data_IF_389653143652
#
_entry.id   IF_389653143652
#
_cell.length_a   1.000
_cell.length_b   1.000
_cell.length_c   1.000
_cell.angle_alpha   90.00
_cell.angle_beta   90.00
_cell.angle_gamma   90.00
#
_symmetry.space_group_name_H-M   'P 1'
#
loop_
_entity.id
_entity.type
_entity.pdbx_description
1 polymer ?
#
# COMPACT_ATOMS: atom_id res chain seq x y z
N UNK A 1 -27.35 11.69 6.70
CA UNK A 1 -27.66 10.63 6.38
C UNK A 1 -28.72 10.22 7.93
N UNK A 2 -28.90 10.80 9.10
CA UNK A 2 -29.51 10.71 10.01
C UNK A 2 -30.92 10.48 9.35
N UNK A 3 -31.87 9.07 9.93
CA UNK A 3 -32.94 8.89 9.17
C UNK A 3 -33.03 8.09 7.72
N UNK A 4 -32.49 8.17 7.12
CA UNK A 4 -32.51 7.61 5.89
C UNK A 4 -32.41 6.37 5.71
N UNK A 5 -32.85 5.66 4.87
CA UNK A 5 -32.87 4.23 4.73
C UNK A 5 -31.45 3.02 4.30
N UNK A 6 -30.99 2.34 4.64
CA UNK A 6 -29.48 1.91 4.68
C UNK A 6 -29.33 1.39 3.70
N UNK A 7 -30.50 0.99 2.66
CA UNK A 7 -30.58 -0.27 1.30
C UNK A 7 -29.95 0.59 0.10
N UNK A 8 -29.97 1.68 0.09
CA UNK A 8 -29.41 2.57 -1.57
C UNK A 8 -28.53 3.15 -1.06
N UNK A 9 -27.49 2.55 -1.40
CA UNK A 9 -25.94 3.23 -1.21
C UNK A 9 -25.54 4.27 -2.11
N UNK A 10 -26.21 3.66 -3.47
CA UNK A 10 -26.12 4.84 -4.54
C UNK A 10 -26.81 6.41 -4.43
N UNK A 11 -28.34 6.55 -3.38
CA UNK A 11 -28.67 7.35 -3.22
C UNK A 11 -28.18 8.33 -2.15
N UNK A 12 -27.07 7.32 -0.58
CA UNK A 12 -26.94 8.09 0.53
C UNK A 12 -25.49 8.41 -0.25
N UNK A 13 -24.23 8.14 -1.37
CA UNK A 13 -23.10 8.21 -1.57
C UNK A 13 -23.64 9.56 -2.67
N UNK A 14 -24.44 9.92 -3.51
CA UNK A 14 -24.84 11.19 -4.02
C UNK A 14 -25.58 12.33 -3.27
N UNK A 15 -26.26 11.61 -1.81
CA UNK A 15 -26.18 13.23 -0.49
C UNK A 15 -25.14 13.42 0.31
N UNK A 16 -24.23 12.44 0.08
CA UNK A 16 -23.15 13.04 0.98
C UNK A 16 -21.66 13.66 -0.05
N UNK A 17 -22.02 13.44 -1.64
CA UNK A 17 -21.53 14.14 -1.98
C UNK A 17 -21.81 15.30 -2.75
N UNK A 18 -23.17 15.70 -2.78
CA UNK A 18 -23.86 16.82 -2.70
C UNK A 18 -23.84 17.49 -1.56
N UNK A 19 -23.74 17.21 0.11
CA UNK A 19 -23.47 18.18 1.02
C UNK A 19 -21.96 18.31 1.47
N UNK A 20 -21.27 17.93 0.99
CA UNK A 20 -19.52 18.12 1.10
C UNK A 20 -18.67 17.62 -0.21
N UNK A 21 -17.76 18.79 -0.79
CA UNK A 21 -16.83 18.23 -1.76
C UNK A 21 -15.75 17.54 -1.01
N UNK A 22 -14.99 16.77 -2.12
CA UNK A 22 -13.82 16.13 -1.03
C UNK A 22 -14.27 15.21 -0.01
N UNK A 23 -13.79 14.99 0.94
CA UNK A 23 -14.04 14.37 2.70
C UNK A 23 -13.85 12.28 2.38
N UNK A 24 -12.95 12.14 1.15
CA UNK A 24 -12.98 10.58 0.24
C UNK A 24 -12.75 10.17 1.52
N UNK A 25 -11.98 9.67 2.49
CA UNK A 25 -11.75 8.96 3.67
C UNK A 25 -13.26 8.81 4.77
N UNK A 26 -13.90 10.21 5.26
CA UNK A 26 -15.17 10.05 5.39
C UNK A 26 -16.48 9.50 5.04
N UNK A 27 -16.24 9.96 3.67
CA UNK A 27 -17.38 9.33 3.10
C UNK A 27 -16.78 7.66 2.46
N UNK A 28 -15.67 6.93 2.12
CA UNK A 28 -15.33 6.00 2.66
C UNK A 28 -15.59 4.61 3.99
N UNK A 29 -15.64 5.75 4.98
CA UNK A 29 -16.05 5.01 5.78
C UNK A 29 -17.47 4.52 5.94
N UNK A 30 -18.32 5.93 5.77
CA UNK A 30 -19.68 5.27 5.92
C UNK A 30 -19.89 4.53 4.85
N UNK A 31 -19.52 4.70 3.52
CA UNK A 31 -20.03 3.39 2.32
C UNK A 31 -19.53 2.12 2.73
N UNK A 32 -18.14 1.73 3.62
CA UNK A 32 -17.78 0.61 4.01
C UNK A 32 -18.84 0.09 5.22
N UNK A 33 -19.19 1.39 6.67
CA UNK A 33 -20.58 0.89 7.07
C UNK A 33 -21.44 0.18 6.60
N UNK A 34 -22.27 0.79 5.59
CA UNK A 34 -22.97 1.01 4.92
C UNK A 34 -23.26 -0.39 4.07
N UNK A 35 -22.37 -0.79 3.57
CA UNK A 35 -21.82 -1.86 3.00
C UNK A 35 -21.92 -3.75 3.84
N UNK A 36 -21.33 -3.12 4.78
CA UNK A 36 -21.32 -4.37 6.28
C UNK A 36 -22.62 -4.35 6.96
N UNK A 37 -23.41 -3.26 6.75
CA UNK A 37 -24.64 -3.39 7.43
C UNK A 37 -25.74 -4.17 6.56
N UNK A 38 -25.61 -4.14 5.40
CA UNK A 38 -26.49 -4.82 4.29
C UNK A 38 -26.06 -6.23 3.95
N UNK A 39 -24.78 -6.50 3.68
CA UNK A 39 -24.44 -7.66 3.91
C UNK A 39 -24.55 -8.70 5.17
N UNK A 40 -24.15 -8.19 6.02
CA UNK A 40 -24.98 -8.84 7.08
C UNK A 40 -26.81 -9.22 7.39
N UNK A 41 -27.05 -7.95 6.63
CA UNK A 41 -28.71 -7.92 6.94
C UNK A 41 -29.65 -9.24 5.68
N UNK A 42 -28.49 -9.12 5.04
CA UNK A 42 -28.67 -10.01 3.90
C UNK A 42 -28.46 -11.38 3.57
N UNK A 43 -27.22 -11.73 4.99
CA UNK A 43 -26.99 -13.02 4.81
C UNK A 43 -25.21 -13.07 3.91
N UNK A 44 -24.93 -11.85 3.55
CA UNK A 44 -23.99 -12.15 1.93
C UNK A 44 -22.73 -11.63 2.28
N UNK A 45 -21.75 -11.89 2.01
CA UNK A 45 -20.34 -11.12 1.46
C UNK A 45 -20.39 -10.04 1.15
N UNK A 46 -19.73 -8.85 1.82
CA UNK A 46 -19.33 -7.78 1.02
C UNK A 46 -19.12 -7.78 -0.54
N UNK A 47 -18.73 -8.68 -0.58
CA UNK A 47 -17.74 -9.38 -2.58
C UNK A 47 -19.28 -9.73 -3.47
N UNK A 48 -20.42 -10.40 -2.57
CA UNK A 48 -21.35 -10.68 -3.11
C UNK A 48 -22.09 -9.53 -3.87
N UNK A 49 -22.08 -8.23 -2.91
CA UNK A 49 -22.75 -6.98 -3.00
C UNK A 49 -22.05 -6.14 -4.08
N UNK A 50 -21.00 -6.54 -4.08
CA UNK A 50 -20.11 -5.97 -5.55
C UNK A 50 -19.91 -6.83 -6.98
N UNK A 51 -20.65 -7.52 -6.82
CA UNK A 51 -20.78 -8.46 -8.26
C UNK A 51 -19.94 -9.64 -8.02
N UNK A 52 -19.63 -10.18 -6.73
CA UNK A 52 -18.99 -11.39 -6.37
C UNK A 52 -17.24 -10.75 -6.60
N UNK A 53 -16.82 -12.42 -6.02
CA UNK A 53 -15.44 -12.36 -5.96
C UNK A 53 -14.87 -13.00 -6.99
N UNK A 54 -13.69 -12.31 -7.58
CA UNK A 54 -12.65 -13.07 -9.07
C UNK A 54 -11.77 -14.14 -8.06
N UNK A 55 -11.41 -13.60 -6.75
CA UNK A 55 -10.36 -14.64 -6.48
C UNK A 55 -10.69 -14.98 -4.73
N UNK A 56 -10.46 -16.45 -4.29
CA UNK A 56 -10.80 -16.40 -3.24
C UNK A 56 -9.63 -16.12 -2.05
N UNK A 57 -8.16 -16.00 -2.25
CA UNK A 57 -6.84 -15.97 -1.92
C UNK A 57 -6.35 -14.73 -2.66
N UNK A 58 -5.63 -13.84 -1.62
CA UNK A 58 -5.07 -12.62 -1.81
C UNK A 58 -3.52 -13.06 -1.29
N UNK A 59 -2.23 -12.80 -1.88
CA UNK A 59 -1.25 -13.20 -1.57
C UNK A 59 -1.06 -11.46 -1.03
N UNK A 60 -0.55 -11.50 0.67
CA UNK A 60 -0.62 -10.38 1.34
C UNK A 60 1.04 -10.05 1.51
N UNK A 61 1.62 -8.82 0.98
CA UNK A 61 2.79 -8.53 1.40
C UNK A 61 2.95 -8.25 3.08
N UNK A 62 4.15 -8.66 3.53
CA UNK A 62 4.46 -7.92 4.82
C UNK A 62 5.20 -6.98 4.98
N UNK A 63 5.37 -5.68 5.36
CA UNK A 63 6.09 -4.31 5.85
C UNK A 63 7.16 -4.75 7.11
N UNK A 64 8.57 -4.70 5.96
CA UNK A 64 10.03 -4.53 7.48
C UNK A 64 9.73 -3.58 7.50
N UNK A 65 9.97 -3.01 8.76
CA UNK A 65 9.55 -1.87 9.61
C UNK A 65 10.92 -1.34 10.57
N UNK A 66 11.25 -2.07 11.16
CA UNK A 66 12.47 -1.76 12.64
C UNK A 66 13.01 -0.99 12.63
N UNK A 67 13.76 -0.25 11.03
CA UNK A 67 14.78 0.00 10.81
C UNK A 67 16.28 0.13 11.07
N UNK A 68 16.07 -1.68 11.81
CA UNK A 68 17.59 -2.70 11.79
C UNK A 68 17.76 -3.49 10.73
N UNK A 69 18.54 -3.23 10.02
CA UNK A 69 18.88 -4.11 8.55
C UNK A 69 18.74 -5.87 9.58
N UNK A 70 19.58 -6.26 10.18
CA UNK A 70 19.51 -7.53 10.67
C UNK A 70 17.82 -7.93 11.47
N UNK A 71 17.42 -6.84 12.05
CA UNK A 71 16.27 -7.75 12.55
C UNK A 71 15.19 -7.42 11.72
N UNK A 72 15.17 -7.23 10.30
CA UNK A 72 14.09 -6.59 9.02
C UNK A 72 14.89 -8.47 8.09
N UNK A 73 15.76 -8.56 8.02
CA UNK A 73 16.56 -10.00 7.55
C UNK A 73 15.85 -11.31 8.38
N UNK A 74 16.37 -11.25 9.79
CA UNK A 74 15.47 -12.24 10.55
C UNK A 74 14.07 -12.44 10.55
N UNK A 75 13.28 -11.42 10.76
CA UNK A 75 12.19 -11.27 10.73
C UNK A 75 11.48 -11.98 8.68
N UNK A 76 11.79 -11.03 7.88
CA UNK A 76 11.91 -12.24 6.41
C UNK A 76 12.39 -13.16 6.26
N UNK A 77 13.48 -13.67 6.74
CA UNK A 77 13.61 -15.10 7.05
C UNK A 77 12.49 -16.41 7.59
N UNK A 78 12.00 -15.60 8.81
CA UNK A 78 11.22 -16.17 9.56
C UNK A 78 10.10 -16.64 9.05
N UNK A 79 9.41 -15.27 8.32
CA UNK A 79 7.83 -15.22 7.32
C UNK A 79 8.02 -16.59 5.78
N UNK A 80 9.14 -16.15 5.23
CA UNK A 80 9.93 -16.96 4.04
C UNK A 80 8.97 -18.58 4.90
N UNK A 81 10.12 -18.50 5.82
CA UNK A 81 10.31 -19.93 6.21
C UNK A 81 8.94 -20.94 6.59
N UNK A 82 8.14 -19.81 7.46
CA UNK A 82 6.82 -20.45 7.59
C UNK A 82 5.80 -20.08 6.68
N UNK A 83 5.92 -19.96 5.59
CA UNK A 83 5.50 -20.02 4.03
C UNK A 83 4.42 -18.46 4.18
N UNK A 84 4.52 -17.77 5.46
CA UNK A 84 3.31 -16.80 5.67
C UNK A 84 3.13 -15.76 4.21
N UNK A 85 4.55 -15.07 4.17
CA UNK A 85 4.88 -13.98 2.75
C UNK A 85 6.18 -14.09 2.31
N UNK A 86 5.69 -13.58 1.01
CA UNK A 86 6.77 -13.65 -0.30
C UNK A 86 6.69 -12.42 -0.88
N UNK A 87 6.35 -11.71 -0.35
CA UNK A 87 6.48 -9.87 -0.64
C UNK A 87 6.65 -9.45 0.91
N UNK A 88 7.84 -8.44 0.44
CA UNK A 88 7.89 -7.70 1.79
C UNK A 88 7.89 -6.16 0.81
N UNK A 89 7.63 -5.12 1.94
CA UNK A 89 7.74 -3.86 1.78
C UNK A 89 8.32 -3.21 2.90
N UNK A 90 9.69 -2.49 2.38
CA UNK A 90 10.45 -1.43 2.83
C UNK A 90 10.25 0.20 3.45
N UNK A 91 10.22 0.72 4.02
CA UNK A 91 9.64 1.82 4.98
C UNK A 91 11.16 2.83 5.02
N UNK A 92 11.37 3.44 3.54
CA UNK A 92 12.40 4.05 4.12
C UNK A 92 12.31 5.89 3.62
N UNK A 93 13.08 6.53 3.37
CA UNK A 93 12.85 8.11 3.23
C UNK A 93 13.38 8.75 4.48
N UNK A 94 13.18 8.58 5.42
CA UNK A 94 13.22 8.86 6.67
C UNK A 94 14.61 9.43 7.09
N UNK A 95 15.67 8.61 6.25
CA UNK A 95 16.93 8.96 6.30
C UNK A 95 17.89 8.97 5.42
N UNK A 96 18.96 9.54 5.54
CA UNK A 96 20.29 9.53 4.20
C UNK A 96 20.04 8.84 3.23
N UNK A 97 19.45 9.29 2.01
CA UNK A 97 19.72 8.43 0.99
C UNK A 97 20.62 6.77 1.05
N UNK A 98 21.68 7.29 1.25
CA UNK A 98 22.93 6.44 1.21
C UNK A 98 22.49 5.50 2.25
N UNK A 99 21.93 5.64 3.70
CA UNK A 99 21.82 4.49 4.24
C UNK A 99 20.67 3.69 4.01
N UNK A 100 19.55 4.94 3.33
CA UNK A 100 18.48 3.81 3.20
C UNK A 100 18.64 2.72 1.71
N UNK A 101 19.27 3.46 0.80
CA UNK A 101 19.84 2.52 -0.09
C UNK A 101 20.89 1.01 0.70
N UNK A 102 21.76 0.99 1.44
CA UNK A 102 22.38 -0.31 2.31
C UNK A 102 21.47 -0.73 2.53
N UNK A 103 20.72 -0.33 3.63
CA UNK A 103 19.21 -1.00 4.34
C UNK A 103 18.97 -1.82 3.10
N UNK A 104 18.44 -1.39 1.85
CA UNK A 104 17.32 -1.87 0.74
C UNK A 104 18.32 -2.97 0.44
N UNK A 105 19.68 -2.36 0.25
CA UNK A 105 20.74 -3.85 -0.79
C UNK A 105 20.76 -5.26 0.58
N UNK A 106 21.30 -4.66 1.45
CA UNK A 106 21.59 -5.82 2.25
C UNK A 106 20.42 -7.17 2.11
N UNK A 107 18.52 -6.21 2.54
CA UNK A 107 17.61 -6.97 2.43
C UNK A 107 17.23 -7.39 1.41
N UNK A 108 17.52 -6.88 0.00
CA UNK A 108 17.67 -7.72 -1.60
C UNK A 108 18.99 -8.33 -1.30
N UNK A 109 19.61 -8.68 -0.99
CA UNK A 109 20.65 -9.93 -1.18
C UNK A 109 20.53 -10.87 -0.06
N UNK A 110 19.62 -10.66 0.53
CA UNK A 110 19.58 -11.57 1.52
C UNK A 110 18.01 -12.36 1.34
N UNK A 111 16.87 -11.64 0.71
CA UNK A 111 15.49 -12.43 0.43
C UNK A 111 15.56 -12.35 -0.95
N UNK A 112 16.09 -11.22 -2.08
CA UNK A 112 15.14 -11.43 -3.05
C UNK A 112 15.36 -12.26 -4.07
N UNK A 113 16.18 -13.46 -3.81
CA UNK A 113 16.17 -14.49 -4.43
C UNK A 113 14.31 -15.41 -4.39
N UNK A 114 14.30 -14.95 -3.17
CA UNK A 114 12.77 -16.02 -2.93
C UNK A 114 11.36 -14.97 -2.28
N UNK A 115 11.97 -13.69 -2.66
CA UNK A 115 10.65 -13.11 -2.32
C UNK A 115 10.72 -11.48 -3.36
N UNK A 116 9.66 -10.96 -3.61
CA UNK A 116 9.37 -9.55 -3.99
C UNK A 116 9.73 -8.92 -2.93
N UNK A 117 11.01 -7.68 -3.39
CA UNK A 117 11.07 -6.95 -2.37
C UNK A 117 10.76 -5.41 -2.92
N UNK A 118 9.58 -4.74 -2.37
CA UNK A 118 9.02 -3.52 -2.79
C UNK A 118 9.26 -2.08 -1.64
N UNK A 119 9.73 -1.30 -2.08
CA UNK A 119 9.68 0.12 -1.15
C UNK A 119 8.99 0.77 -0.78
N UNK A 120 8.67 1.90 -0.04
CA UNK A 120 7.53 3.04 0.08
C UNK A 120 8.36 4.05 1.37
N UNK A 121 8.66 5.28 0.08
CA UNK A 121 9.05 6.40 0.15
C UNK A 121 8.44 7.35 1.12
N UNK A 122 7.02 7.33 1.08
CA UNK A 122 5.89 8.12 1.49
C UNK A 122 6.20 9.62 0.86
N UNK A 123 6.55 9.76 -0.11
CA UNK A 123 6.82 11.38 -0.64
C UNK A 123 7.95 12.18 -0.35
N UNK A 124 8.95 11.44 0.69
CA UNK A 124 10.44 11.90 1.09
C UNK A 124 11.13 12.42 0.15
N UNK A 125 10.97 12.46 -0.68
CA UNK A 125 12.25 12.69 -1.42
C UNK A 125 12.02 13.86 -2.24
N UNK A 126 12.97 14.89 -2.45
CA UNK A 126 12.83 16.12 -3.93
C UNK A 126 13.08 15.09 -4.81
N UNK A 127 12.81 15.83 -6.27
CA UNK A 127 12.88 15.35 -7.69
C UNK A 127 14.49 14.66 -7.92
N UNK A 128 15.31 15.45 -7.75
CA UNK A 128 16.60 14.96 -7.85
C UNK A 128 16.85 13.45 -7.30
N UNK A 129 16.42 13.46 -5.66
CA UNK A 129 16.99 12.72 -4.56
C UNK A 129 16.17 11.10 -5.53
N UNK A 130 14.69 11.56 -5.52
CA UNK A 130 13.92 10.35 -6.18
C UNK A 130 14.60 10.06 -8.22
N UNK A 131 14.55 11.17 -8.44
CA UNK A 131 15.69 10.30 -9.83
C UNK A 131 17.25 10.01 -9.43
N UNK A 132 17.78 9.97 -8.39
CA UNK A 132 18.97 9.07 -8.32
C UNK A 132 18.42 7.79 -7.34
N UNK A 133 17.60 8.10 -6.38
CA UNK A 133 17.17 6.60 -5.62
C UNK A 133 16.41 5.81 -6.15
N UNK A 134 15.36 6.01 -6.91
CA UNK A 134 15.09 5.04 -7.75
C UNK A 134 15.95 4.45 -8.87
N UNK A 135 17.13 4.84 -9.68
CA UNK A 135 18.13 3.92 -10.35
C UNK A 135 18.59 3.07 -9.78
N UNK A 136 19.01 3.75 -8.23
CA UNK A 136 19.66 2.73 -7.48
C UNK A 136 19.36 1.01 -7.19
N UNK A 137 17.78 1.98 -6.72
CA UNK A 137 16.71 0.74 -6.04
C UNK A 137 16.53 -0.22 -7.21
N UNK A 138 16.33 0.12 -8.57
CA UNK A 138 16.06 -0.58 -10.14
C UNK A 138 17.04 -1.31 -10.01
N UNK A 139 18.05 -1.27 -10.07
CA UNK A 139 19.62 -1.61 -11.11
C UNK A 139 19.81 -2.53 -9.27
N UNK A 140 19.56 -2.68 -7.89
CA UNK A 140 19.43 -3.50 -6.97
C UNK A 140 18.01 -4.67 -7.25
N UNK A 141 17.05 -4.46 -8.31
CA UNK A 141 16.27 -5.54 -8.26
C UNK A 141 14.85 -5.52 -7.28
N UNK A 142 15.08 -4.20 -6.90
CA UNK A 142 13.46 -3.61 -6.40
C UNK A 142 12.42 -3.66 -7.12
N UNK A 143 11.20 -4.30 -7.02
CA UNK A 143 10.34 -5.03 -7.88
C UNK A 143 9.17 -3.54 -8.13
N UNK A 144 8.94 -2.60 -6.89
CA UNK A 144 8.28 -1.50 -6.60
C UNK A 144 8.28 -0.70 -5.98
N UNK A 145 8.60 0.63 -6.37
CA UNK A 145 8.99 1.77 -5.60
C UNK A 145 7.82 2.78 -5.39
N UNK A 146 6.90 2.40 -4.22
CA UNK A 146 5.89 3.45 -3.61
C UNK A 146 6.29 5.46 -3.76
N UNK A 147 5.04 5.44 -4.26
CA UNK A 147 5.38 7.51 -3.70
C UNK A 147 7.17 7.88 -3.71
N UNK A 148 7.99 7.48 -4.56
CA UNK A 148 9.35 8.44 -4.47
C UNK A 148 9.30 9.47 -4.36
N UNK A 149 8.50 10.52 -4.81
CA UNK A 149 8.35 12.06 -4.64
C UNK A 149 6.63 12.53 -4.06
N UNK A 150 6.54 14.02 -4.17
CA UNK A 150 5.79 14.55 -3.54
C UNK A 150 4.54 13.64 -4.68
N UNK A 151 3.13 13.08 -4.16
CA UNK A 151 1.90 13.19 -4.99
C UNK A 151 1.26 14.20 -5.91
N UNK A 152 1.66 15.37 -5.70
CA UNK A 152 1.73 16.59 -6.06
C UNK A 152 2.56 17.28 -7.41
N UNK A 153 3.99 16.03 -8.02
CA UNK A 153 5.22 16.51 -8.82
C UNK A 153 4.30 15.77 -9.97
N UNK A 154 3.74 15.77 -10.32
CA UNK A 154 3.09 15.03 -11.35
C UNK A 154 4.67 15.12 -12.59
N UNK A 155 5.09 15.92 -13.11
CA UNK A 155 6.50 16.26 -13.60
C UNK A 155 7.39 15.10 -13.36
N UNK A 156 7.94 14.97 -11.96
CA UNK A 156 8.66 13.98 -11.02
C UNK A 156 8.40 12.97 -11.67
N UNK A 157 7.23 12.35 -11.37
CA UNK A 157 6.44 10.93 -11.34
C UNK A 157 6.60 10.25 -12.86
N UNK A 158 6.31 11.56 -13.57
CA UNK A 158 6.27 10.77 -15.14
C UNK A 158 8.32 10.12 -15.77
N UNK A 159 9.12 11.08 -14.99
CA UNK A 159 10.40 10.75 -15.85
C UNK A 159 10.96 9.92 -14.83
N UNK A 160 9.99 9.43 -13.42
CA UNK A 160 10.16 8.52 -12.67
C UNK A 160 9.53 7.08 -13.13
N UNK A 161 9.04 6.77 -13.98
CA UNK A 161 8.13 6.27 -14.60
C UNK A 161 8.75 5.57 -15.96
#
# INVERSE_FOLDING_TARGET
LKGQPADNLNALTARMNGAIKGNTFAKSAIETALLDAQGKALGLPVSALLGGALQTALPVLWTLASGDTAKDIAEGEKLLAEGRHRAFKLKIGARELATDLRHTRAIVEALGDRASIRVDVNQAWDAATGAKGCRELAAMGVDLIEQPVSAHDNAALVRLS
#
